data_IF_965679401451
#
_entry.id   IF_965679401451
#
_cell.length_a   1.000
_cell.length_b   1.000
_cell.length_c   1.000
_cell.angle_alpha   90.00
_cell.angle_beta   90.00
_cell.angle_gamma   90.00
#
_symmetry.space_group_name_H-M   'P 1'
#
loop_
_entity.id
_entity.type
_entity.pdbx_description
1 polymer ?
#
# COMPACT_ATOMS: atom_id res chain seq x y z
N UNK A 1 45.82 46.86 63.01
CA UNK A 1 46.99 45.35 63.77
C UNK A 1 46.04 44.70 63.42
N UNK A 2 45.79 43.53 63.05
CA UNK A 2 45.21 42.20 62.99
C UNK A 2 44.48 41.66 61.80
N UNK A 3 45.36 40.36 61.11
CA UNK A 3 45.59 39.54 60.44
C UNK A 3 44.02 38.60 60.15
N UNK A 4 43.86 38.28 58.67
CA UNK A 4 42.92 37.38 58.81
C UNK A 4 44.02 35.90 57.69
N UNK A 5 43.67 35.16 58.66
CA UNK A 5 43.94 34.04 57.87
C UNK A 5 42.56 33.18 57.20
N UNK A 6 43.74 32.12 56.33
CA UNK A 6 42.82 31.74 55.00
C UNK A 6 42.20 30.37 56.05
N UNK A 7 40.87 30.25 54.67
CA UNK A 7 40.14 28.88 55.15
C UNK A 7 40.93 27.61 54.01
N UNK A 8 40.75 26.62 54.33
CA UNK A 8 41.22 25.46 54.18
C UNK A 8 40.46 25.04 52.58
N UNK A 9 40.75 23.83 52.27
CA UNK A 9 40.04 23.31 51.31
C UNK A 9 39.56 21.52 52.16
N UNK A 10 37.94 21.00 51.96
CA UNK A 10 37.77 19.89 51.93
C UNK A 10 37.32 19.24 50.64
N UNK A 11 38.29 18.49 50.58
CA UNK A 11 37.78 16.92 49.60
C UNK A 11 37.20 16.40 49.72
N UNK A 12 35.83 15.91 49.36
CA UNK A 12 34.87 14.68 49.64
C UNK A 12 35.20 13.45 48.85
N UNK A 13 35.69 12.72 49.94
CA UNK A 13 35.67 11.00 49.46
C UNK A 13 34.40 10.35 48.27
N UNK A 14 35.35 10.39 47.00
CA UNK A 14 34.51 9.18 46.00
C UNK A 14 34.34 7.88 46.75
N UNK A 15 33.49 7.61 46.88
CA UNK A 15 33.64 5.89 46.60
C UNK A 15 33.06 5.20 45.41
N UNK A 16 34.23 4.77 45.07
CA UNK A 16 33.51 3.59 43.74
C UNK A 16 33.17 2.49 44.76
N UNK A 17 32.50 1.91 44.00
CA UNK A 17 31.83 0.72 43.77
C UNK A 17 32.16 -0.57 43.52
N UNK A 18 32.76 -1.35 43.82
CA UNK A 18 33.41 -2.65 43.04
C UNK A 18 32.44 -4.07 43.13
N UNK A 19 32.55 -4.33 41.84
CA UNK A 19 31.73 -5.27 41.13
C UNK A 19 32.59 -6.71 41.05
N UNK A 20 32.17 -7.47 41.73
CA UNK A 20 32.59 -8.71 42.05
C UNK A 20 31.92 -9.99 41.11
N UNK A 21 31.97 -10.71 40.49
CA UNK A 21 31.58 -11.88 39.67
C UNK A 21 31.20 -13.12 40.49
N UNK A 22 29.36 -13.31 40.48
CA UNK A 22 28.95 -14.61 40.65
C UNK A 22 28.78 -15.56 39.51
N UNK A 23 29.89 -16.10 39.44
CA UNK A 23 29.43 -17.58 39.31
C UNK A 23 28.39 -18.69 38.34
N UNK A 24 28.62 -19.42 36.89
CA UNK A 24 27.76 -20.37 36.46
C UNK A 24 27.10 -21.42 37.80
N UNK A 25 26.03 -21.21 36.86
CA UNK A 25 25.15 -22.26 37.28
C UNK A 25 24.37 -23.27 36.14
N UNK A 26 24.77 -24.12 36.43
CA UNK A 26 24.37 -25.63 34.90
C UNK A 26 23.06 -25.81 35.86
N UNK A 27 22.14 -26.03 34.84
CA UNK A 27 21.03 -27.23 35.06
C UNK A 27 20.58 -28.09 33.79
N UNK A 28 20.72 -28.87 34.37
CA UNK A 28 20.54 -30.43 33.27
C UNK A 28 19.01 -30.33 32.97
N UNK A 29 18.75 -31.19 31.82
CA UNK A 29 17.73 -31.95 31.63
C UNK A 29 16.85 -32.69 32.32
N UNK A 30 15.42 -32.58 32.44
CA UNK A 30 14.39 -33.84 32.34
C UNK A 30 13.72 -34.11 31.71
N UNK A 31 13.71 -34.89 30.56
CA UNK A 31 12.66 -36.11 29.60
C UNK A 31 11.68 -36.25 30.28
N UNK A 32 10.73 -36.05 29.56
CA UNK A 32 9.78 -36.79 30.10
C UNK A 32 8.26 -37.03 28.56
N UNK A 33 8.36 -38.18 28.29
CA UNK A 33 7.30 -39.16 27.61
C UNK A 33 6.16 -38.20 26.77
N UNK A 34 6.39 -38.68 25.69
CA UNK A 34 5.15 -39.59 24.62
C UNK A 34 3.80 -40.17 25.01
N UNK A 35 2.92 -39.76 24.39
CA UNK A 35 1.25 -40.64 24.11
C UNK A 35 1.24 -41.15 22.77
N UNK A 36 1.06 -42.30 22.54
CA UNK A 36 1.20 -42.77 21.38
C UNK A 36 -0.57 -43.14 20.92
N UNK A 37 -0.92 -43.27 19.68
CA UNK A 37 -1.80 -44.07 19.10
C UNK A 37 -2.93 -43.47 18.87
N UNK A 38 -3.50 -43.24 17.48
CA UNK A 38 -4.76 -43.88 17.06
C UNK A 38 -4.82 -43.78 15.81
N UNK A 39 -4.99 -45.20 14.78
CA UNK A 39 -5.09 -45.76 13.10
C UNK A 39 -6.29 -45.13 13.14
N UNK A 40 -6.23 -44.06 11.96
CA UNK A 40 -7.41 -44.41 11.18
C UNK A 40 -7.39 -44.72 9.63
N UNK A 41 -7.30 -45.61 8.78
CA UNK A 41 -7.65 -45.94 7.84
C UNK A 41 -8.13 -45.33 7.29
N UNK A 42 -8.79 -45.07 5.77
CA UNK A 42 -9.37 -45.61 4.44
C UNK A 42 -8.98 -44.50 3.30
N UNK A 43 -9.03 -45.62 2.74
CA UNK A 43 -9.26 -45.52 1.36
C UNK A 43 -8.63 -44.91 0.25
N UNK A 44 -7.88 -45.19 -0.44
CA UNK A 44 -7.59 -45.14 -2.02
C UNK A 44 -8.90 -45.33 -2.70
N UNK A 45 -8.88 -44.48 -4.11
CA UNK A 45 -9.59 -45.33 -5.11
C UNK A 45 -8.90 -44.32 -6.04
N UNK A 46 -8.05 -45.26 -6.95
CA UNK A 46 -7.41 -44.59 -8.16
C UNK A 46 -8.05 -45.15 -9.13
N UNK A 47 -8.92 -44.22 -10.53
CA UNK A 47 -9.22 -44.12 -11.49
C UNK A 47 -9.12 -43.28 -12.20
N UNK A 48 -7.86 -42.85 -13.08
CA UNK A 48 -7.27 -42.86 -14.36
C UNK A 48 -8.67 -42.68 -15.46
N UNK A 49 -8.45 -41.40 -16.55
CA UNK A 49 -7.69 -41.34 -17.71
C UNK A 49 -7.67 -39.85 -18.42
N UNK A 50 -6.37 -39.68 -18.38
CA UNK A 50 -6.02 -39.11 -20.33
C UNK A 50 -7.05 -37.95 -20.82
N UNK A 51 -6.80 -37.08 -20.87
CA UNK A 51 -6.37 -35.98 -21.83
C UNK A 51 -5.75 -34.97 -22.05
N UNK A 52 -4.77 -35.34 -22.89
CA UNK A 52 -3.94 -34.10 -22.95
C UNK A 52 -4.62 -32.69 -23.97
N UNK A 53 -4.56 -31.20 -23.96
CA UNK A 53 -4.97 -30.49 -23.83
C UNK A 53 -4.08 -29.12 -23.71
N UNK A 54 -4.38 -28.69 -25.19
CA UNK A 54 -3.27 -27.60 -25.34
C UNK A 54 -3.59 -26.38 -24.40
N UNK A 55 -2.31 -25.84 -23.43
CA UNK A 55 -2.69 -24.45 -22.76
C UNK A 55 -2.64 -23.27 -23.92
N UNK A 56 -3.61 -22.93 -24.15
CA UNK A 56 -3.79 -21.42 -24.64
C UNK A 56 -3.70 -20.76 -23.54
N UNK A 57 -2.93 -19.70 -23.28
CA UNK A 57 -2.61 -18.28 -22.70
C UNK A 57 -3.61 -17.70 -23.71
N UNK A 58 -4.74 -17.19 -22.97
CA UNK A 58 -5.97 -15.66 -23.63
C UNK A 58 -5.14 -15.06 -22.72
N UNK A 59 -4.68 -13.98 -22.78
CA UNK A 59 -4.90 -12.34 -22.06
C UNK A 59 -6.03 -11.76 -22.65
N UNK A 60 -7.10 -11.58 -21.52
CA UNK A 60 -7.83 -10.58 -22.23
C UNK A 60 -8.26 -9.29 -21.41
N UNK A 61 -7.62 -8.54 -21.17
CA UNK A 61 -7.74 -6.83 -20.60
C UNK A 61 -7.79 -5.87 -22.15
N UNK A 62 -8.86 -6.11 -22.66
CA UNK A 62 -8.91 -5.04 -24.10
C UNK A 62 -10.27 -5.21 -24.61
N UNK A 63 -11.32 -4.58 -23.87
CA UNK A 63 -12.66 -3.85 -24.59
C UNK A 63 -13.17 -2.93 -23.89
N UNK A 64 -12.26 -1.46 -23.76
CA UNK A 64 -12.86 -0.33 -23.95
C UNK A 64 -11.56 0.47 -23.70
N UNK A 65 -10.65 0.52 -24.36
CA UNK A 65 -9.58 1.20 -24.58
C UNK A 65 -8.57 1.43 -25.78
N UNK A 66 -9.51 0.64 -27.27
CA UNK A 66 -9.20 0.40 -28.33
C UNK A 66 -8.62 1.35 -29.53
N UNK A 67 -9.34 2.21 -29.23
CA UNK A 67 -9.03 3.63 -30.13
C UNK A 67 -8.24 4.23 -29.85
N UNK A 68 -7.38 4.12 -28.53
CA UNK A 68 -6.35 5.03 -27.92
C UNK A 68 -4.87 3.48 -28.46
N UNK A 69 -5.36 3.01 -27.57
CA UNK A 69 -4.07 1.87 -27.68
C UNK A 69 -2.94 1.69 -29.08
N UNK A 70 -3.51 1.56 -30.37
CA UNK A 70 -2.99 1.70 -31.12
C UNK A 70 -1.82 2.68 -31.75
N UNK A 71 -2.31 3.99 -31.13
CA UNK A 71 -1.27 5.72 -31.44
C UNK A 71 0.34 5.54 -30.52
N UNK A 72 0.26 4.78 -29.36
CA UNK A 72 0.90 4.63 -28.14
C UNK A 72 2.00 3.70 -29.04
N UNK A 73 1.55 2.51 -29.49
CA UNK A 73 2.24 1.46 -29.68
C UNK A 73 3.73 1.53 -30.92
N UNK A 74 3.51 2.76 -31.60
CA UNK A 74 3.86 2.88 -32.43
C UNK A 74 5.16 4.32 -32.66
N UNK A 75 5.29 4.92 -31.33
CA UNK A 75 6.13 6.26 -30.54
C UNK A 75 7.03 5.66 -30.02
N UNK A 76 7.66 4.42 -29.76
CA UNK A 76 8.13 3.92 -28.94
C UNK A 76 9.42 3.90 -29.25
N UNK A 77 10.04 4.09 -30.47
CA UNK A 77 11.30 3.85 -30.90
C UNK A 77 11.94 5.40 -31.58
N UNK A 78 12.90 5.66 -30.68
CA UNK A 78 13.43 6.93 -30.75
C UNK A 78 13.87 8.11 -29.91
N UNK A 79 13.81 8.19 -28.69
CA UNK A 79 14.24 9.14 -28.09
C UNK A 79 15.25 8.22 -26.88
N UNK A 80 16.48 8.14 -26.96
CA UNK A 80 17.57 7.72 -26.25
C UNK A 80 16.85 7.30 -24.85
N UNK A 81 17.07 6.14 -25.07
CA UNK A 81 16.87 4.77 -23.71
C UNK A 81 17.41 5.23 -22.96
N UNK A 82 17.59 5.73 -21.63
CA UNK A 82 18.38 5.92 -20.58
C UNK A 82 18.47 4.38 -20.09
N UNK A 83 19.57 3.58 -20.60
CA UNK A 83 19.39 2.01 -20.31
C UNK A 83 19.80 2.12 -18.79
N UNK A 84 18.57 1.57 -18.24
CA UNK A 84 18.42 1.46 -16.32
C UNK A 84 18.95 -0.07 -16.87
N UNK A 85 19.77 0.02 -15.42
CA UNK A 85 20.59 -1.48 -14.96
C UNK A 85 19.82 -2.43 -14.64
N UNK A 86 18.40 -2.69 -15.23
CA UNK A 86 17.53 -3.51 -14.32
C UNK A 86 16.40 -3.80 -15.66
N UNK A 87 15.67 -4.45 -15.80
CA UNK A 87 14.40 -4.43 -16.82
C UNK A 87 13.41 -3.69 -16.40
N UNK A 88 12.18 -3.04 -16.62
CA UNK A 88 11.92 -1.57 -16.91
C UNK A 88 10.22 -2.24 -17.17
N UNK A 89 9.03 -1.81 -17.10
CA UNK A 89 8.13 -1.92 -17.49
C UNK A 89 7.99 -0.50 -17.90
N UNK A 90 6.96 0.01 -18.62
CA UNK A 90 6.94 1.33 -18.93
C UNK A 90 5.72 1.67 -18.37
N UNK A 91 4.72 1.01 -18.07
CA UNK A 91 4.05 1.44 -17.48
C UNK A 91 3.80 1.52 -15.82
N UNK A 92 5.42 1.84 -15.16
CA UNK A 92 5.66 1.31 -13.51
C UNK A 92 6.28 2.99 -13.91
N UNK A 93 6.50 3.75 -15.13
CA UNK A 93 7.52 5.11 -15.28
C UNK A 93 6.45 6.04 -14.37
N UNK A 94 6.19 6.01 -13.74
CA UNK A 94 4.62 7.04 -12.59
C UNK A 94 5.65 7.75 -11.33
N UNK A 95 6.16 9.43 -11.84
CA UNK A 95 6.75 10.25 -10.87
C UNK A 95 5.79 10.34 -9.66
N UNK A 96 5.74 9.57 -8.13
CA UNK A 96 5.24 10.59 -7.15
C UNK A 96 5.31 12.30 -7.44
N UNK A 97 3.55 12.59 -6.91
CA UNK A 97 3.30 13.67 -6.78
C UNK A 97 4.05 14.41 -5.38
N UNK A 98 4.42 15.55 -5.52
CA UNK A 98 5.30 16.57 -4.51
C UNK A 98 4.18 16.42 -2.97
N UNK A 99 2.32 16.64 -3.33
CA UNK A 99 2.13 16.76 -2.05
C UNK A 99 1.71 15.19 -1.92
N UNK A 100 2.19 14.01 -2.28
CA UNK A 100 2.22 12.43 -1.19
C UNK A 100 2.97 12.88 -0.64
N UNK A 101 4.25 13.22 -0.56
CA UNK A 101 5.36 13.08 0.24
C UNK A 101 4.97 14.34 1.16
N UNK A 102 4.55 15.46 0.79
CA UNK A 102 4.05 16.13 2.01
C UNK A 102 3.02 15.82 2.52
N UNK A 103 1.83 15.10 2.54
CA UNK A 103 1.04 14.58 3.43
C UNK A 103 1.67 13.03 4.38
N UNK A 104 2.98 12.74 4.39
CA UNK A 104 3.65 11.74 5.30
C UNK A 104 4.16 12.07 5.62
N UNK A 105 4.76 13.58 5.38
CA UNK A 105 6.04 14.60 6.40
C UNK A 105 6.02 14.78 7.60
N UNK A 106 4.47 14.97 8.50
CA UNK A 106 4.74 14.89 9.66
C UNK A 106 4.63 13.96 10.65
N UNK A 107 4.63 12.46 10.18
CA UNK A 107 4.81 11.34 10.56
C UNK A 107 6.49 10.49 10.89
N UNK A 108 6.83 11.25 9.16
CA UNK A 108 8.44 11.18 9.20
C UNK A 108 9.34 11.80 10.33
N UNK A 109 8.58 13.25 10.52
CA UNK A 109 9.56 13.83 11.20
C UNK A 109 9.03 13.80 12.68
N UNK A 110 8.19 13.09 13.19
CA UNK A 110 7.66 12.66 14.18
C UNK A 110 8.71 11.68 14.43
N UNK A 111 9.27 10.27 13.58
CA UNK A 111 9.88 9.21 13.61
C UNK A 111 11.27 9.75 13.72
N UNK A 112 11.48 10.90 13.28
CA UNK A 112 13.16 11.30 13.30
C UNK A 112 13.07 12.16 14.64
N UNK A 113 12.59 12.92 15.19
CA UNK A 113 12.75 13.65 16.34
C UNK A 113 12.47 12.98 17.69
N UNK A 114 11.59 11.36 17.53
CA UNK A 114 11.76 10.54 18.89
C UNK A 114 13.08 9.71 18.63
N UNK A 115 13.82 9.66 17.35
CA UNK A 115 15.05 8.84 17.45
C UNK A 115 16.20 9.93 17.94
N UNK A 116 15.93 11.15 17.68
CA UNK A 116 16.83 12.46 18.67
C UNK A 116 16.27 12.29 20.06
N UNK A 117 15.33 11.97 20.60
CA UNK A 117 15.03 12.18 22.02
C UNK A 117 15.72 10.74 22.43
N UNK A 118 16.23 9.75 21.84
CA UNK A 118 16.89 8.58 22.52
C UNK A 118 18.05 8.87 22.35
N UNK A 119 18.59 9.47 21.52
CA UNK A 119 20.25 9.82 20.97
C UNK A 119 20.46 10.56 22.35
N UNK A 120 20.04 11.62 22.73
CA UNK A 120 20.08 12.84 23.66
C UNK A 120 20.56 12.05 24.93
N UNK A 121 19.58 10.54 25.21
CA UNK A 121 20.03 10.11 26.90
C UNK A 121 21.10 9.71 26.90
N UNK A 122 21.79 9.54 25.97
CA UNK A 122 23.28 8.57 26.15
C UNK A 122 24.67 9.36 25.83
N UNK A 123 24.37 10.15 25.32
CA UNK A 123 26.14 11.44 25.28
C UNK A 123 25.60 12.54 25.17
N UNK A 124 26.55 13.48 25.91
CA UNK A 124 26.58 14.79 26.10
C UNK A 124 27.07 15.42 24.96
N UNK A 125 27.48 15.18 23.38
CA UNK A 125 27.99 15.60 22.59
C UNK A 125 26.73 16.13 21.84
N UNK A 126 27.17 17.39 21.53
CA UNK A 126 26.30 18.13 20.58
C UNK A 126 26.55 17.55 18.62
N UNK A 127 26.18 16.37 18.09
CA UNK A 127 26.42 16.00 17.16
C UNK A 127 25.25 16.12 16.14
N UNK A 128 25.06 17.36 15.00
CA UNK A 128 24.59 17.23 14.24
C UNK A 128 24.16 15.77 13.63
N UNK A 129 22.84 15.27 13.79
CA UNK A 129 22.18 14.15 13.65
C UNK A 129 21.75 14.16 11.74
N UNK A 130 22.57 13.25 11.07
CA UNK A 130 22.37 13.22 9.97
C UNK A 130 21.54 11.94 9.50
N UNK A 131 20.08 11.89 9.11
CA UNK A 131 19.37 11.04 8.82
C UNK A 131 19.05 10.72 7.15
N UNK A 132 19.35 9.44 6.90
CA UNK A 132 19.29 8.92 5.63
C UNK A 132 17.94 8.22 5.05
N UNK A 133 16.93 8.73 3.90
CA UNK A 133 16.25 8.63 3.83
C UNK A 133 16.28 7.71 2.37
N UNK A 134 15.87 6.56 2.16
CA UNK A 134 16.37 5.43 0.79
C UNK A 134 15.04 5.29 0.41
N UNK A 135 15.06 5.67 -1.21
CA UNK A 135 14.03 5.08 -2.27
C UNK A 135 14.86 4.49 -2.93
N UNK A 136 14.49 2.91 -2.82
CA UNK A 136 15.00 1.82 -3.61
C UNK A 136 14.87 1.60 -5.29
N UNK A 137 13.52 2.68 -5.57
CA UNK A 137 13.05 2.60 -6.84
C UNK A 137 12.96 3.70 -7.82
N UNK A 138 14.18 3.80 -8.56
CA UNK A 138 14.71 4.86 -9.39
C UNK A 138 14.15 4.81 -10.73
N UNK A 139 13.20 6.26 -10.98
CA UNK A 139 12.50 6.86 -12.59
C UNK A 139 13.19 7.56 -13.15
N UNK A 140 13.42 9.08 -13.05
CA UNK A 140 14.25 10.35 -13.58
C UNK A 140 14.78 10.67 -12.43
N UNK A 141 14.93 10.21 -11.61
CA UNK A 141 15.29 10.78 -9.95
C UNK A 141 14.49 12.41 -9.48
N UNK A 142 13.04 12.63 -10.04
CA UNK A 142 12.69 13.27 -9.34
C UNK A 142 12.11 12.91 -7.38
N UNK A 143 11.97 11.95 -7.53
CA UNK A 143 11.69 11.98 -5.70
C UNK A 143 12.70 12.17 -4.92
N UNK A 144 13.74 12.30 -5.24
CA UNK A 144 15.07 12.93 -4.77
C UNK A 144 15.26 14.25 -4.49
N UNK A 145 14.91 15.19 -5.80
CA UNK A 145 14.69 16.31 -5.54
C UNK A 145 13.33 16.99 -4.92
N UNK A 146 12.00 16.03 -5.07
CA UNK A 146 10.76 16.47 -3.69
C UNK A 146 10.94 16.31 -2.70
N UNK A 147 11.54 15.21 -2.19
CA UNK A 147 11.56 14.65 -1.05
C UNK A 147 12.70 16.35 -0.14
N UNK A 148 13.88 16.31 -0.94
CA UNK A 148 14.92 17.21 -0.92
C UNK A 148 14.15 18.53 -0.55
N UNK A 149 13.23 19.17 -1.65
CA UNK A 149 12.01 20.66 -1.38
C UNK A 149 11.57 20.33 -0.01
N UNK A 150 10.56 19.54 0.13
CA UNK A 150 10.12 19.47 1.08
C UNK A 150 10.39 19.32 2.80
N UNK A 151 12.18 18.80 2.93
CA UNK A 151 12.29 19.21 3.97
C UNK A 151 13.57 20.56 3.68
N UNK A 152 13.91 20.66 2.95
CA UNK A 152 14.37 22.05 2.84
C UNK A 152 13.91 23.32 3.28
N UNK A 153 12.29 22.82 2.89
CA UNK A 153 11.21 23.67 3.29
C UNK A 153 10.64 24.25 5.14
N UNK A 154 11.30 22.87 5.39
CA UNK A 154 11.20 22.70 7.08
C UNK A 154 12.06 23.14 7.53
N UNK A 155 12.29 24.49 7.59
CA UNK A 155 13.12 26.08 8.40
C UNK A 155 13.09 25.29 10.09
N UNK A 156 12.10 24.23 10.41
CA UNK A 156 12.40 23.83 11.98
C UNK A 156 13.71 22.86 12.35
N UNK A 157 14.44 22.26 11.41
CA UNK A 157 14.98 21.16 11.66
C UNK A 157 16.00 21.58 11.96
N UNK A 158 16.90 21.02 13.01
CA UNK A 158 18.34 20.88 13.09
C UNK A 158 18.99 19.97 12.32
N UNK A 159 18.48 18.87 12.01
CA UNK A 159 18.54 17.69 11.41
C UNK A 159 19.18 17.78 10.00
N UNK A 160 19.98 17.27 9.70
CA UNK A 160 20.50 17.24 8.04
C UNK A 160 19.98 16.15 7.88
N UNK A 161 19.01 15.85 6.29
CA UNK A 161 18.52 14.45 5.74
C UNK A 161 19.22 14.60 4.46
N UNK A 162 19.69 13.55 4.42
CA UNK A 162 20.47 12.88 2.97
C UNK A 162 19.44 11.79 2.82
N UNK A 163 18.88 11.97 1.10
CA UNK A 163 18.31 11.32 0.27
C UNK A 163 19.13 10.47 -0.40
N UNK A 164 19.09 8.88 -0.14
CA UNK A 164 19.64 7.98 -1.31
C UNK A 164 18.69 7.48 -2.04
N UNK A 165 18.93 7.89 -2.98
CA UNK A 165 18.05 7.46 -4.46
C UNK A 165 18.56 7.66 -5.97
N UNK A 166 19.13 6.40 -6.05
CA UNK A 166 20.16 5.78 -6.99
C UNK A 166 20.00 5.12 -8.54
N UNK A 167 20.07 5.64 -9.42
CA UNK A 167 19.71 4.40 -10.63
C UNK A 167 20.43 2.88 -10.35
N UNK A 168 19.59 2.24 -9.37
CA UNK A 168 20.17 0.69 -9.29
C UNK A 168 19.42 -0.35 -9.34
N UNK A 169 19.76 -1.13 -9.48
CA UNK A 169 18.72 -2.49 -9.60
C UNK A 169 18.74 -3.26 -8.04
N UNK A 170 17.37 -2.50 -7.45
CA UNK A 170 16.95 -2.78 -5.73
C UNK A 170 17.11 -4.06 -5.91
N UNK A 171 16.97 -5.23 -6.92
CA UNK A 171 16.73 -6.46 -6.75
C UNK A 171 17.83 -7.41 -6.61
N UNK A 172 18.68 -6.89 -7.04
CA UNK A 172 19.97 -7.19 -6.94
C UNK A 172 20.45 -6.80 -5.74
N UNK A 173 20.56 -5.63 -5.44
CA UNK A 173 21.17 -5.09 -4.22
C UNK A 173 20.91 -6.17 -2.95
N UNK A 174 19.73 -6.80 -2.88
CA UNK A 174 19.07 -7.11 -1.86
C UNK A 174 19.75 -8.73 -2.41
N UNK A 175 19.85 -9.44 -3.56
CA UNK A 175 20.42 -10.99 -3.79
C UNK A 175 21.91 -10.37 -2.78
N UNK A 176 22.48 -9.29 -3.57
CA UNK A 176 23.85 -9.03 -3.27
C UNK A 176 24.73 -8.76 -1.49
N UNK A 177 23.62 -8.39 -0.77
CA UNK A 177 23.28 -8.02 0.66
C UNK A 177 23.95 -6.16 0.20
N UNK A 178 23.90 -5.68 -1.13
CA UNK A 178 24.22 -4.30 -0.92
C UNK A 178 23.35 -2.92 -0.60
N UNK A 179 22.42 -3.90 -0.18
CA UNK A 179 21.81 -2.24 0.44
C UNK A 179 22.32 -1.12 1.14
N UNK A 180 22.21 -0.02 0.76
CA UNK A 180 22.37 1.46 1.46
C UNK A 180 22.15 1.35 2.83
N UNK A 181 22.89 1.60 3.86
CA UNK A 181 22.63 1.77 5.27
C UNK A 181 21.50 3.51 5.33
N UNK A 182 20.33 3.07 5.59
CA UNK A 182 19.32 4.41 5.99
C UNK A 182 19.02 4.23 7.16
N UNK A 183 18.15 5.20 7.27
CA UNK A 183 17.24 5.21 8.83
C UNK A 183 15.65 5.16 7.99
N UNK A 184 15.18 5.52 7.42
CA UNK A 184 13.54 5.56 6.81
C UNK A 184 13.81 4.88 5.23
N UNK A 185 12.40 4.09 5.09
CA UNK A 185 12.24 3.47 3.42
C UNK A 185 11.23 4.52 2.99
N UNK A 186 11.34 5.25 1.97
CA UNK A 186 10.21 5.96 1.30
C UNK A 186 9.99 5.34 -0.21
N UNK A 187 9.23 5.28 -0.63
CA UNK A 187 9.10 4.90 -2.18
C UNK A 187 7.71 4.42 -2.58
N UNK A 188 7.60 4.76 -3.63
CA UNK A 188 6.53 4.12 -4.83
C UNK A 188 6.93 3.26 -5.48
N UNK A 189 6.57 1.86 -5.10
CA UNK A 189 7.14 1.04 -6.12
C UNK A 189 5.99 0.60 -7.47
N UNK A 190 7.20 -0.05 -8.11
CA UNK A 190 6.45 -0.62 -9.69
C UNK A 190 5.18 -1.23 -8.97
N UNK A 191 4.15 -0.85 -9.99
CA UNK A 191 3.11 -1.23 -9.83
C UNK A 191 2.56 -2.68 -11.25
N UNK A 192 3.36 -2.76 -12.13
CA UNK A 192 3.59 -4.13 -12.30
C UNK A 192 4.33 -5.56 -11.31
N UNK A 193 4.16 -6.71 -11.99
CA UNK A 193 4.76 -7.86 -11.43
C UNK A 193 3.88 -8.35 -9.94
N UNK A 194 5.25 -8.42 -9.20
CA UNK A 194 5.25 -8.64 -7.93
C UNK A 194 5.94 -7.62 -6.83
N UNK A 195 6.14 -6.45 -7.40
CA UNK A 195 7.31 -5.34 -7.27
C UNK A 195 6.50 -4.78 -5.77
N UNK A 196 5.07 -4.90 -5.33
CA UNK A 196 4.61 -4.12 -4.85
C UNK A 196 4.78 -5.34 -3.53
N UNK A 197 4.46 -6.51 -3.84
CA UNK A 197 4.69 -7.72 -2.52
C UNK A 197 6.00 -8.00 -2.22
N UNK A 198 7.09 -7.75 -2.95
CA UNK A 198 8.67 -7.98 -2.50
C UNK A 198 8.93 -6.47 -1.91
N UNK A 199 8.37 -5.80 -2.07
CA UNK A 199 8.95 -4.39 -1.61
C UNK A 199 7.95 -4.65 -0.17
N UNK A 200 6.97 -4.99 0.04
CA UNK A 200 6.52 -4.75 1.51
C UNK A 200 7.31 -5.79 2.20
N UNK A 201 7.80 -6.75 1.62
CA UNK A 201 8.48 -7.80 2.58
C UNK A 201 9.98 -7.65 2.86
N UNK A 202 10.23 -6.93 2.08
CA UNK A 202 11.67 -6.48 2.27
C UNK A 202 11.51 -5.43 3.25
N UNK A 203 10.10 -4.37 3.32
CA UNK A 203 9.82 -3.11 4.25
C UNK A 203 10.21 -3.78 6.21
N UNK A 204 8.72 -4.52 5.55
CA UNK A 204 8.82 -5.33 7.11
C UNK A 204 9.98 -5.73 7.77
N UNK A 205 10.94 -6.63 6.92
CA UNK A 205 12.24 -7.51 7.11
C UNK A 205 13.36 -6.38 7.62
N UNK A 206 13.30 -4.93 7.22
CA UNK A 206 14.20 -4.16 7.07
C UNK A 206 13.55 -3.05 9.02
N UNK A 207 12.54 -3.45 9.14
CA UNK A 207 11.76 -2.87 10.31
C UNK A 207 12.04 -3.81 11.85
N UNK A 208 11.44 -5.19 10.93
CA UNK A 208 12.11 -5.89 12.28
C UNK A 208 13.45 -6.32 12.51
N UNK A 209 14.37 -5.61 11.47
CA UNK A 209 15.50 -6.43 11.90
C UNK A 209 16.63 -5.54 12.48
N UNK A 210 16.28 -4.13 11.73
CA UNK A 210 17.18 -3.36 11.67
C UNK A 210 16.20 -1.59 12.47
N UNK A 211 15.01 -1.96 12.83
CA UNK A 211 13.98 -1.11 13.51
C UNK A 211 13.60 0.52 12.38
N UNK A 212 14.08 -0.20 11.39
CA UNK A 212 13.78 0.88 10.35
C UNK A 212 12.18 1.20 9.62
N UNK A 213 11.60 2.47 9.99
CA UNK A 213 10.20 2.48 9.43
C UNK A 213 10.23 2.51 8.12
N UNK A 214 9.09 2.81 7.31
CA UNK A 214 8.99 2.16 6.22
C UNK A 214 7.29 3.05 5.83
N UNK A 215 7.48 3.94 4.50
CA UNK A 215 6.33 4.45 3.86
C UNK A 215 6.54 3.84 2.54
N UNK A 216 5.26 3.36 2.04
CA UNK A 216 4.90 2.77 0.66
C UNK A 216 3.84 3.22 0.16
N UNK A 217 3.93 4.23 -0.81
CA UNK A 217 2.61 4.31 -1.45
C UNK A 217 2.44 3.19 -2.73
N UNK A 218 1.48 3.07 -2.37
CA UNK A 218 0.55 1.50 -3.23
C UNK A 218 -0.56 1.44 -3.56
N UNK A 219 -1.15 0.50 -4.42
CA UNK A 219 -2.67 1.37 -4.30
C UNK A 219 -3.47 0.99 -3.61
N UNK A 220 -4.64 1.38 -3.17
CA UNK A 220 -5.23 1.34 -2.17
C UNK A 220 -5.92 -0.23 -1.78
N UNK A 221 -6.47 -1.00 -3.05
CA UNK A 221 -6.28 -2.59 -3.08
C UNK A 221 -5.62 -3.44 -2.39
N UNK A 222 -4.22 -2.58 -2.21
CA UNK A 222 -3.14 -4.02 -1.92
C UNK A 222 -3.64 -3.96 -0.24
N UNK A 223 -3.82 -3.16 0.55
CA UNK A 223 -4.57 -3.80 2.16
C UNK A 223 -5.88 -5.00 2.08
N UNK A 224 -6.45 -5.02 1.17
CA UNK A 224 -7.16 -6.36 0.53
C UNK A 224 -6.65 -7.27 0.41
N UNK A 225 -5.31 -7.67 -0.08
CA UNK A 225 -4.80 -8.38 -0.04
C UNK A 225 -4.30 -9.78 0.67
N UNK A 226 -4.11 -10.82 -0.04
CA UNK A 226 -3.53 -12.17 1.29
C UNK A 226 -2.02 -11.82 1.53
N UNK A 227 -1.31 -11.20 0.29
CA UNK A 227 0.11 -10.82 1.05
C UNK A 227 0.25 -10.09 2.17
N UNK A 228 -0.44 -8.97 1.96
CA UNK A 228 -0.48 -7.94 2.93
C UNK A 228 -0.71 -8.10 4.08
N UNK A 229 -2.37 -8.83 4.57
CA UNK A 229 -2.62 -9.56 5.54
C UNK A 229 -1.05 -10.51 6.53
N UNK A 230 -0.74 -10.99 5.76
CA UNK A 230 -0.02 -12.17 5.96
C UNK A 230 1.65 -11.62 6.43
N UNK A 231 1.77 -10.73 5.69
CA UNK A 231 3.15 -9.71 5.87
C UNK A 231 2.92 -8.72 7.27
N UNK A 232 1.92 -8.16 7.34
CA UNK A 232 1.43 -7.23 8.27
C UNK A 232 0.92 -7.97 9.77
N UNK A 233 -0.07 -9.01 9.64
CA UNK A 233 -0.52 -8.89 10.87
C UNK A 233 -0.09 -10.36 11.17
N UNK A 234 0.73 -11.09 10.42
CA UNK A 234 1.06 -12.13 11.21
C UNK A 234 2.85 -12.07 11.84
N UNK A 235 3.27 -10.81 11.29
CA UNK A 235 4.63 -10.31 11.60
C UNK A 235 4.19 -9.65 13.13
N UNK A 236 2.98 -8.73 13.34
CA UNK A 236 2.59 -7.75 13.99
C UNK A 236 3.44 -6.61 14.13
N UNK A 237 3.39 -6.20 12.73
CA UNK A 237 4.25 -4.49 12.10
C UNK A 237 2.72 -3.50 12.68
N UNK A 238 2.91 -2.75 13.67
CA UNK A 238 2.11 -1.64 13.56
C UNK A 238 1.89 -0.51 12.50
N UNK A 239 0.97 -0.81 11.60
CA UNK A 239 1.01 0.10 10.65
C UNK A 239 -0.14 1.02 10.84
N UNK A 240 0.24 2.15 10.03
CA UNK A 240 -0.68 3.17 10.11
C UNK A 240 -1.11 3.95 8.55
N UNK A 241 -2.11 4.47 8.00
CA UNK A 241 -2.40 3.92 6.53
C UNK A 241 -2.39 5.91 6.24
N UNK A 242 -2.09 6.39 5.57
CA UNK A 242 -2.49 7.96 4.74
C UNK A 242 -3.18 8.10 3.50
N UNK A 243 -4.24 8.01 3.76
CA UNK A 243 -5.01 8.64 2.32
C UNK A 243 -4.94 10.11 1.85
N UNK A 244 -5.44 10.37 0.38
CA UNK A 244 -5.54 11.48 0.13
C UNK A 244 -6.61 12.17 0.66
N UNK A 245 -6.98 13.35 0.26
CA UNK A 245 -8.42 13.99 0.52
C UNK A 245 -9.40 12.92 -0.76
N UNK A 246 -10.43 12.93 -0.25
CA UNK A 246 -11.55 12.19 -1.28
C UNK A 246 -11.92 13.34 -2.59
N UNK A 247 -11.51 14.58 -2.63
CA UNK A 247 -11.62 15.60 -3.89
C UNK A 247 -10.50 15.86 -4.56
N UNK A 248 -9.19 15.30 -4.04
CA UNK A 248 -8.18 15.24 -4.92
C UNK A 248 -6.95 14.68 -4.19
N UNK A 249 -7.48 12.94 -5.53
CA UNK A 249 -6.48 12.16 -5.18
C UNK A 249 -4.98 12.20 -5.82
N UNK A 250 -4.16 11.38 -5.29
CA UNK A 250 -2.69 11.69 -6.05
C UNK A 250 -2.93 11.46 -7.41
N UNK A 251 -2.32 12.61 -8.12
CA UNK A 251 -2.38 12.51 -9.63
C UNK A 251 -0.56 12.26 -9.91
N UNK A 252 -0.25 11.25 -10.94
CA UNK A 252 1.05 10.62 -11.35
C UNK A 252 1.17 11.58 -13.02
N UNK A 253 2.67 12.08 -12.76
CA UNK A 253 3.20 12.11 -14.15
C UNK A 253 4.10 11.13 -14.57
N UNK A 254 3.96 10.54 -15.58
CA UNK A 254 4.56 9.96 -16.48
C UNK A 254 6.03 10.82 -17.58
N UNK A 255 7.11 10.47 -17.34
CA UNK A 255 8.49 11.15 -18.24
C UNK A 255 7.73 11.55 -19.71
N UNK A 256 7.24 11.25 -19.89
CA UNK A 256 7.31 11.08 -21.50
C UNK A 256 6.19 12.11 -21.69
N UNK A 257 5.21 12.77 -20.96
CA UNK A 257 3.82 13.15 -20.81
C UNK A 257 2.69 11.98 -21.11
N UNK A 258 3.16 10.44 -21.21
CA UNK A 258 2.10 9.95 -21.44
C UNK A 258 1.42 9.08 -20.26
N UNK A 259 0.33 9.86 -19.78
CA UNK A 259 -0.78 9.13 -19.00
C UNK A 259 -1.66 8.90 -19.43
N UNK A 260 -2.49 8.59 -18.34
CA UNK A 260 -4.28 8.36 -18.20
C UNK A 260 -4.41 9.79 -17.46
N UNK A 261 -5.71 10.41 -17.50
CA UNK A 261 -5.73 11.76 -17.10
C UNK A 261 -6.49 11.91 -15.85
N UNK A 262 -6.63 10.23 -15.36
CA UNK A 262 -6.92 9.54 -14.36
C UNK A 262 -6.54 8.24 -13.94
N UNK A 263 -5.71 8.00 -12.58
CA UNK A 263 -5.60 6.78 -12.06
C UNK A 263 -6.68 5.71 -12.05
N UNK A 264 -6.58 4.30 -12.61
CA UNK A 264 -7.39 3.48 -12.39
C UNK A 264 -7.40 2.59 -10.93
N UNK A 265 -7.19 3.52 -10.10
CA UNK A 265 -7.04 3.30 -8.65
C UNK A 265 -6.39 4.40 -7.68
N UNK A 266 -6.83 4.38 -6.54
CA UNK A 266 -6.36 5.27 -5.37
C UNK A 266 -5.34 4.91 -4.85
N UNK A 267 -4.08 5.66 -4.46
CA UNK A 267 -3.27 5.44 -3.91
C UNK A 267 -3.27 5.36 -2.36
N UNK A 268 -2.36 5.37 -1.62
CA UNK A 268 -2.52 5.13 -0.38
C UNK A 268 -1.01 4.99 0.01
N UNK A 269 -0.70 5.69 1.60
CA UNK A 269 0.72 5.28 1.65
C UNK A 269 0.02 3.92 3.24
N UNK A 270 1.22 3.42 2.86
CA UNK A 270 1.45 2.51 4.21
C UNK A 270 2.40 2.42 4.89
N UNK A 271 2.70 2.85 5.91
CA UNK A 271 3.53 3.66 7.32
C UNK A 271 3.32 2.56 8.27
N UNK A 272 4.64 1.66 7.71
CA UNK A 272 4.98 0.67 9.22
C UNK A 272 5.94 1.35 10.25
N UNK A 273 5.63 1.24 11.49
CA UNK A 273 6.53 1.33 12.37
C UNK A 273 6.80 0.37 13.78
N UNK A 274 7.86 0.74 14.04
CA UNK A 274 7.88 -0.75 15.01
C UNK A 274 7.34 -0.42 16.82
N UNK A 275 6.94 -1.38 17.00
CA UNK A 275 6.23 -1.58 18.18
C UNK A 275 7.61 -1.28 19.08
N UNK A 276 7.71 -0.27 19.45
CA UNK A 276 9.34 0.02 20.12
C UNK A 276 9.38 -1.12 21.52
N UNK A 277 10.53 -1.49 21.76
CA UNK A 277 10.66 -2.10 22.77
C UNK A 277 10.28 -1.90 24.20
N UNK A 278 9.64 -2.03 24.97
CA UNK A 278 8.74 -1.96 25.83
C UNK A 278 9.12 -0.73 27.00
N UNK A 279 9.75 0.02 26.66
CA UNK A 279 9.36 1.57 27.26
C UNK A 279 9.16 2.67 26.01
N UNK A 280 9.17 2.65 24.97
CA UNK A 280 8.48 4.18 24.39
C UNK A 280 7.47 3.28 23.09
N UNK A 281 6.12 2.78 23.21
CA UNK A 281 5.16 2.61 22.19
C UNK A 281 4.57 3.85 22.27
N UNK A 282 5.22 4.17 20.65
CA UNK A 282 4.32 5.49 20.54
C UNK A 282 2.71 5.72 20.40
N UNK A 283 1.94 5.94 21.10
CA UNK A 283 0.41 6.07 20.87
C UNK A 283 0.24 6.14 20.02
N UNK A 284 -0.53 5.46 19.34
CA UNK A 284 -1.83 5.54 18.01
C UNK A 284 -2.20 6.96 18.32
N UNK A 285 -2.80 7.21 19.29
CA UNK A 285 -3.81 8.29 19.69
C UNK A 285 -2.60 9.54 19.14
N UNK A 286 -1.59 9.87 20.32
CA UNK A 286 -0.90 10.78 20.21
C UNK A 286 0.21 11.32 18.37
N UNK A 287 0.05 9.93 17.93
CA UNK A 287 0.42 9.99 16.68
C UNK A 287 -0.95 10.60 15.71
N UNK A 288 -2.11 10.38 15.97
CA UNK A 288 -2.75 10.93 15.27
C UNK A 288 -3.20 12.16 15.53
N UNK A 289 -3.15 12.82 16.84
CA UNK A 289 -3.44 14.15 17.14
C UNK A 289 -1.79 14.88 16.39
N UNK A 290 -1.10 14.58 16.02
CA UNK A 290 0.04 15.14 15.90
C UNK A 290 -0.34 15.48 14.65
N UNK A 291 -0.68 14.18 13.77
CA UNK A 291 -0.90 14.16 12.45
C UNK A 291 -1.93 15.40 11.76
N UNK A 292 -2.91 15.18 12.47
CA UNK A 292 -4.16 16.05 12.40
C UNK A 292 -3.81 17.05 12.56
N UNK A 293 -3.04 17.89 14.20
CA UNK A 293 -2.49 18.96 14.31
C UNK A 293 -1.72 19.95 13.02
N UNK A 294 -0.85 18.78 12.80
CA UNK A 294 0.31 19.95 11.48
C UNK A 294 -0.68 19.72 10.53
N UNK A 295 -1.44 19.30 9.80
CA UNK A 295 -2.41 19.31 8.66
C UNK A 295 -3.33 20.61 8.78
N UNK A 296 -3.50 20.41 10.08
CA UNK A 296 -4.58 22.09 10.26
C UNK A 296 -4.14 23.17 10.36
N UNK A 297 -2.96 23.38 10.86
CA UNK A 297 -2.25 24.36 11.10
C UNK A 297 -1.97 25.08 9.51
N UNK A 298 -1.56 24.30 8.69
CA UNK A 298 -1.12 24.98 7.05
C UNK A 298 -2.31 25.45 6.16
N UNK A 299 -3.48 24.86 6.66
CA UNK A 299 -5.18 25.02 5.93
C UNK A 299 -5.60 26.18 6.32
N UNK A 300 -4.94 27.07 5.95
CA UNK A 300 -5.48 28.86 5.74
C UNK A 300 -7.36 28.73 5.67
N UNK A 301 -8.34 27.94 6.20
CA UNK A 301 -9.72 28.10 5.94
C UNK A 301 -10.48 27.01 4.95
N UNK A 302 -9.12 26.51 3.96
CA UNK A 302 -10.30 25.73 2.46
C UNK A 302 -9.99 24.27 3.44
N UNK A 303 -10.63 23.33 4.06
CA UNK A 303 -11.26 21.97 4.05
C UNK A 303 -11.15 20.93 2.88
N UNK A 304 -10.48 21.45 1.69
CA UNK A 304 -10.95 20.74 0.13
C UNK A 304 -8.92 19.79 0.08
N UNK A 305 -8.43 19.74 0.73
CA UNK A 305 -7.31 19.21 0.26
C UNK A 305 -6.62 18.26 1.39
N UNK A 306 -7.00 18.32 2.61
CA UNK A 306 -6.54 17.88 4.05
C UNK A 306 -6.32 16.33 3.77
N UNK A 307 -4.92 15.52 4.05
CA UNK A 307 -5.02 14.19 3.82
C UNK A 307 -5.78 13.92 5.22
N UNK A 308 -6.65 12.14 4.83
CA UNK A 308 -6.73 11.34 5.73
C UNK A 308 -6.18 10.17 6.49
N UNK A 309 -6.16 10.04 7.88
CA UNK A 309 -5.25 8.79 8.79
C UNK A 309 -6.12 8.17 9.31
N UNK A 310 -5.74 6.62 8.69
CA UNK A 310 -6.20 5.61 9.81
C UNK A 310 -5.41 4.61 9.78
N UNK A 311 -5.43 3.79 10.86
CA UNK A 311 -4.81 3.48 11.67
C UNK A 311 -5.46 1.65 12.25
N UNK A 312 -6.00 1.31 11.31
CA UNK A 312 -6.76 -0.22 10.70
C UNK A 312 -7.34 -0.26 9.16
N UNK A 313 -7.26 -1.24 9.08
CA UNK A 313 -7.93 -1.66 7.25
C UNK A 313 -9.31 -1.63 7.56
N UNK A 314 -9.85 -1.45 8.69
CA UNK A 314 -11.78 -1.07 9.21
C UNK A 314 -11.35 0.30 8.91
N UNK A 315 -10.96 0.89 9.47
CA UNK A 315 -11.00 2.25 9.31
C UNK A 315 -11.09 3.00 8.16
N UNK A 316 -10.00 2.25 7.43
CA UNK A 316 -9.70 2.73 5.78
C UNK A 316 -11.16 2.41 4.89
N UNK A 317 -11.85 1.24 4.86
CA UNK A 317 -12.86 0.65 4.48
C UNK A 317 -14.12 1.49 4.88
N UNK A 318 -14.35 2.32 6.61
CA UNK A 318 -15.21 3.25 7.05
C UNK A 318 -14.95 4.61 5.87
N UNK A 319 -13.53 5.44 6.04
CA UNK A 319 -13.70 6.34 5.08
C UNK A 319 -13.78 6.18 3.43
N UNK A 320 -14.50 5.09 2.91
CA UNK A 320 -14.83 5.11 2.02
C UNK A 320 -13.18 4.62 1.17
N UNK A 321 -11.98 4.60 1.53
CA UNK A 321 -10.66 4.32 0.51
C UNK A 321 -10.90 3.14 0.12
N UNK A 322 -11.32 1.96 0.62
CA UNK A 322 -11.50 0.69 0.03
C UNK A 322 -13.12 -0.16 -0.06
N UNK A 323 -13.18 -0.44 -0.94
CA UNK A 323 -14.62 -1.54 -0.79
C UNK A 323 -14.18 -2.36 0.57
N UNK A 324 -15.24 -2.72 1.38
CA UNK A 324 -15.46 -3.32 2.07
C UNK A 324 -15.85 -5.03 1.36
N UNK A 325 -16.47 -4.46 0.32
CA UNK A 325 -16.85 -5.80 -0.68
C UNK A 325 -15.81 -6.61 -0.81
N UNK A 326 -15.85 -8.29 -0.75
CA UNK A 326 -15.10 -9.08 -1.49
C UNK A 326 -15.55 -8.58 -2.92
N UNK A 327 -14.06 -8.48 -4.05
CA UNK A 327 -13.93 -8.08 -5.36
C UNK A 327 -14.16 -9.45 -5.84
N UNK A 328 -15.52 -9.54 -6.77
CA UNK A 328 -15.96 -10.28 -7.97
C UNK A 328 -14.96 -10.99 -8.31
N UNK A 329 -14.82 -12.18 -8.06
CA UNK A 329 -13.91 -13.01 -9.51
C UNK A 329 -13.74 -12.31 -10.97
N UNK A 330 -12.93 -12.29 -11.75
CA UNK A 330 -12.80 -12.33 -12.92
C UNK A 330 -14.26 -12.63 -14.34
N UNK A 331 -14.73 -13.93 -13.66
CA UNK A 331 -15.67 -14.44 -14.54
C UNK A 331 -17.08 -13.63 -13.91
N UNK A 332 -17.09 -13.63 -12.86
CA UNK A 332 -18.20 -12.64 -12.32
C UNK A 332 -18.45 -11.45 -13.12
N UNK A 333 -16.84 -11.07 -13.06
CA UNK A 333 -17.15 -9.56 -13.12
C UNK A 333 -17.51 -9.08 -14.83
N UNK A 334 -16.57 -10.22 -15.78
CA UNK A 334 -17.11 -10.37 -17.26
C UNK A 334 -18.53 -10.76 -17.27
N UNK A 335 -19.08 -11.33 -16.66
CA UNK A 335 -20.68 -11.92 -16.67
C UNK A 335 -21.16 -10.54 -16.05
N UNK A 336 -20.88 -9.84 -15.30
CA UNK A 336 -21.88 -8.59 -14.95
C UNK A 336 -21.71 -7.38 -16.10
N UNK A 337 -20.24 -7.13 -16.40
CA UNK A 337 -20.54 -6.64 -17.88
C UNK A 337 -21.01 -6.68 -19.19
N UNK A 338 -20.95 -8.33 -19.75
CA UNK A 338 -22.00 -8.16 -20.61
C UNK A 338 -23.09 -8.21 -20.32
N UNK A 339 -23.99 -8.51 -19.26
CA UNK A 339 -25.35 -8.07 -18.59
C UNK A 339 -25.84 -6.61 -18.38
N UNK A 340 -24.71 -5.86 -18.38
CA UNK A 340 -25.07 -4.30 -18.28
C UNK A 340 -24.64 -4.12 -19.89
N UNK A 341 -23.61 -4.62 -20.56
CA UNK A 341 -23.63 -4.12 -22.21
C UNK A 341 -25.50 -4.57 -22.69
N UNK A 342 -25.77 -5.53 -22.33
CA UNK A 342 -27.04 -6.13 -22.86
C UNK A 342 -28.35 -5.33 -22.51
N UNK A 343 -28.16 -5.12 -21.23
CA UNK A 343 -29.55 -4.05 -20.56
C UNK A 343 -29.54 -2.51 -21.22
N UNK A 344 -28.01 -2.32 -21.16
CA UNK A 344 -27.82 -1.01 -22.43
C UNK A 344 -28.57 -0.63 -24.32
N UNK A 345 -28.44 -1.90 -24.27
CA UNK A 345 -28.39 -2.18 -25.83
C UNK A 345 -29.96 -2.40 -25.88
N UNK A 346 -30.75 -2.94 -24.96
CA UNK A 346 -32.24 -3.20 -25.13
C UNK A 346 -32.69 -1.78 -24.42
N UNK A 347 -32.24 -1.19 -23.99
CA UNK A 347 -32.90 0.50 -22.81
C UNK A 347 -32.83 1.44 -24.38
N UNK A 348 -31.63 1.21 -25.31
CA UNK A 348 -31.58 2.42 -26.26
C UNK A 348 -32.23 1.84 -28.08
N UNK A 349 -32.54 0.21 -27.89
CA UNK A 349 -33.26 -0.09 -28.86
C UNK A 349 -35.19 0.37 -28.39
N UNK A 350 -34.81 0.44 -27.56
CA UNK A 350 -37.02 0.66 -27.21
C UNK A 350 -37.24 2.11 -27.51
N UNK A 351 -36.20 2.90 -27.41
CA UNK A 351 -36.97 4.31 -27.73
C UNK A 351 -37.03 4.80 -29.15
N UNK A 352 -36.60 4.31 -30.30
CA UNK A 352 -36.87 4.39 -31.43
C UNK A 352 -37.95 4.31 -32.25
N UNK A 353 -39.17 3.17 -31.66
CA UNK A 353 -39.89 2.36 -32.40
C UNK A 353 -41.88 3.02 -31.52
N UNK A 354 -41.82 4.47 -31.91
CA UNK A 354 -43.34 4.89 -31.84
C UNK A 354 -43.51 6.50 -31.48
N UNK A 355 -42.71 6.88 -32.60
CA UNK A 355 -43.27 8.31 -33.77
C UNK A 355 -44.30 7.26 -34.61
N UNK A 356 -45.58 6.51 -34.63
CA UNK A 356 -46.53 6.67 -35.70
C UNK A 356 -47.31 7.81 -35.52
N UNK A 357 -46.97 8.44 -36.60
CA UNK A 357 -48.23 9.50 -36.97
C UNK A 357 -49.36 9.31 -37.37
N UNK A 358 -50.37 9.91 -36.82
CA UNK A 358 -51.66 9.58 -36.86
C UNK A 358 -51.78 10.14 -38.04
N UNK A 359 -52.01 8.70 -38.96
CA UNK A 359 -52.94 8.98 -40.57
C UNK A 359 -54.01 8.63 -40.55
N UNK A 360 -55.11 9.03 -40.41
CA UNK A 360 -56.74 8.94 -40.96
C UNK A 360 -56.91 7.72 -41.78
N UNK A 361 -57.51 6.60 -41.93
CA UNK A 361 -57.90 5.91 -42.66
C UNK A 361 -58.41 4.26 -42.19
N UNK A 362 -60.26 4.41 -42.76
CA UNK A 362 -60.99 3.64 -42.06
C UNK A 362 -60.67 2.72 -43.07
N UNK A 363 -60.92 1.12 -42.80
CA UNK A 363 -61.00 0.35 -43.51
C UNK A 363 -61.12 -0.95 -42.76
N UNK A 364 -62.54 -1.89 -42.28
CA UNK A 364 -62.79 -3.10 -41.99
C UNK A 364 -62.07 -4.56 -42.38
N UNK A 365 -61.88 -5.44 -41.84
CA UNK A 365 -61.35 -6.46 -42.43
C UNK A 365 -61.12 -7.56 -41.03
N UNK A 366 -62.26 -8.11 -40.00
CA UNK A 366 -61.95 -9.47 -39.44
C UNK A 366 -60.81 -9.88 -39.73
N UNK A 367 -60.35 -10.86 -38.98
CA UNK A 367 -59.80 -12.45 -38.77
C UNK A 367 -58.92 -12.58 -37.65
N UNK A 368 -59.86 -13.76 -36.91
CA UNK A 368 -58.90 -14.75 -35.76
C UNK A 368 -57.74 -14.68 -35.59
N UNK A 369 -57.22 -14.31 -34.20
CA UNK A 369 -56.42 -14.90 -33.13
C UNK A 369 -56.23 -15.76 -32.16
N UNK A 370 -55.73 -16.70 -32.99
CA UNK A 370 -55.77 -17.94 -31.55
C UNK A 370 -54.84 -17.47 -30.47
N UNK A 371 -55.05 -17.89 -29.32
CA UNK A 371 -54.50 -18.29 -28.06
C UNK A 371 -53.36 -18.52 -28.16
N UNK A 372 -52.27 -17.90 -27.64
CA UNK A 372 -50.72 -18.43 -27.35
C UNK A 372 -50.59 -18.14 -26.01
N UNK A 373 -51.29 -18.70 -25.03
CA UNK A 373 -50.79 -18.22 -23.63
C UNK A 373 -51.12 -19.27 -22.74
N UNK A 374 -50.21 -20.19 -23.39
CA UNK A 374 -50.41 -21.93 -21.58
C UNK A 374 -49.22 -22.26 -22.20
N UNK A 375 -47.62 -21.54 -21.94
CA UNK A 375 -46.41 -22.13 -21.57
C UNK A 375 -45.96 -21.88 -20.27
N UNK A 376 -46.19 -21.00 -19.73
CA UNK A 376 -45.41 -19.41 -19.10
C UNK A 376 -45.70 -20.32 -17.42
N UNK A 377 -46.56 -20.88 -16.99
CA UNK A 377 -47.10 -21.52 -15.64
C UNK A 377 -46.61 -22.48 -15.07
N UNK A 378 -45.94 -23.68 -16.15
CA UNK A 378 -45.29 -24.82 -15.61
C UNK A 378 -43.75 -25.15 -14.87
N UNK A 379 -42.73 -23.80 -15.09
CA UNK A 379 -42.02 -23.91 -14.68
C UNK A 379 -41.53 -23.30 -12.84
N UNK A 380 -42.90 -22.37 -12.50
CA UNK A 380 -42.72 -22.33 -11.21
C UNK A 380 -43.20 -23.20 -9.83
N UNK A 381 -43.72 -24.19 -10.45
CA UNK A 381 -44.38 -25.40 -9.16
C UNK A 381 -43.17 -26.41 -8.78
N UNK A 382 -41.97 -26.60 -9.42
CA UNK A 382 -40.81 -27.69 -9.11
C UNK A 382 -39.98 -27.13 -7.86
N UNK A 383 -40.06 -25.71 -7.03
CA UNK A 383 -38.88 -25.35 -6.48
C UNK A 383 -39.39 -25.35 -4.85
N UNK A 384 -40.80 -25.78 -4.98
CA UNK A 384 -41.10 -26.18 -3.12
C UNK A 384 -41.59 -27.51 -2.97
N UNK A 385 -40.77 -28.32 -3.34
CA UNK A 385 -40.48 -29.88 -2.32
C UNK A 385 -39.25 -30.40 -2.20
N UNK A 386 -38.17 -29.07 -1.88
CA UNK A 386 -37.15 -29.44 -1.13
C UNK A 386 -36.52 -28.38 -0.22
N UNK A 387 -37.65 -28.64 1.25
CA UNK A 387 -37.22 -28.36 2.40
C UNK A 387 -38.61 -28.88 3.05
N UNK A 388 -38.20 -29.96 3.62
CA UNK A 388 -38.83 -30.69 4.30
C UNK A 388 -38.13 -32.22 4.85
#
# INVERSE_FOLDING_TARGET
>A
MSGKPARRHDASDVRTPTCSPSTEARCTDPSEKLPSNSKKKRKRSASKRRRSGAVSTSSDHAITATAQKQNIASKSQHVGASKYPYPTDYNDHFETPLRAYSDILPLMQNVMNERLRCHQSDTKSSRSTEFTIYDPYFCTGRAATMLGKIFGECKTQSTKVHIQHEKRDFYKDIRQNKIPQHDILVTNPPYSGNHKERCLEFAVKQLKSHDRPFFLLMPNYVASKEYFRKVVLEESVQTVFVAPSSSQPYEYDHPEGTGYDTPPFQSVWFCGFSHGGTDRKMSMGTLRDHFVKSHSSDSCGKDNGTPRIAFSVEELIRMGCISGEKRKNPRQRKKIRQQAMQRASQAMGSSFGAHRSPNHGASSGGKKQEDQSSQNQAKKRLKTQKAH
#
